data_IF_155964720387
#
_entry.id   IF_155964720387
#
_cell.length_a   1.000
_cell.length_b   1.000
_cell.length_c   1.000
_cell.angle_alpha   90.00
_cell.angle_beta   90.00
_cell.angle_gamma   90.00
#
_symmetry.space_group_name_H-M   'P 1'
#
loop_
_entity.id
_entity.type
_entity.pdbx_description
1 polymer ?
#
# COMPACT_ATOMS: atom_id res chain seq x y z
N UNK A 1 25.82 61.68 16.37
CA UNK A 1 26.17 60.30 17.00
C UNK A 1 24.94 60.44 18.16
N UNK A 2 24.31 59.02 18.02
CA UNK A 2 22.91 58.66 18.92
C UNK A 2 21.79 59.57 18.90
N UNK A 3 21.03 58.63 18.56
CA UNK A 3 19.23 59.01 18.88
C UNK A 3 18.69 57.56 18.19
N UNK A 4 19.29 56.83 17.16
CA UNK A 4 18.68 55.58 16.93
C UNK A 4 18.19 54.37 17.40
N UNK A 5 18.73 54.24 18.67
CA UNK A 5 18.98 52.42 19.21
C UNK A 5 17.68 52.44 19.79
N UNK A 6 16.73 53.21 20.74
CA UNK A 6 15.51 53.14 20.89
C UNK A 6 14.07 53.34 19.98
N UNK A 7 14.22 53.75 18.81
CA UNK A 7 13.69 53.31 17.46
C UNK A 7 13.64 52.52 17.24
N UNK A 8 14.82 51.98 16.99
CA UNK A 8 15.02 50.28 16.37
C UNK A 8 14.58 49.49 17.47
N UNK A 9 15.12 49.87 18.80
CA UNK A 9 14.33 48.43 19.98
C UNK A 9 13.12 48.09 19.29
N UNK A 10 11.84 49.23 19.24
CA UNK A 10 10.58 49.35 19.24
C UNK A 10 10.26 47.92 18.06
N UNK A 11 10.68 48.85 17.44
CA UNK A 11 10.71 48.21 15.40
C UNK A 11 10.89 46.62 16.02
N UNK A 12 12.11 46.13 16.54
CA UNK A 12 12.36 45.20 16.81
C UNK A 12 11.45 43.76 17.38
N UNK A 13 11.04 44.71 18.25
CA UNK A 13 10.06 44.41 19.62
C UNK A 13 8.32 43.80 18.52
N UNK A 14 7.93 45.10 18.40
CA UNK A 14 7.17 44.72 17.09
C UNK A 14 7.41 44.07 15.83
N UNK A 15 8.25 43.52 15.61
CA UNK A 15 8.59 42.96 14.48
C UNK A 15 8.70 41.12 14.91
N UNK A 16 9.19 40.72 16.12
CA UNK A 16 9.84 39.94 16.53
C UNK A 16 7.77 39.20 17.45
N UNK A 17 7.47 40.51 17.52
CA UNK A 17 5.82 39.97 18.00
C UNK A 17 4.50 39.75 16.93
N UNK A 18 4.93 39.99 15.72
CA UNK A 18 4.34 39.96 13.83
C UNK A 18 4.76 38.59 13.56
N UNK A 19 6.41 38.12 13.67
CA UNK A 19 7.03 36.66 13.39
C UNK A 19 6.26 35.66 13.94
N UNK A 20 5.98 36.02 15.17
CA UNK A 20 5.69 34.84 16.53
C UNK A 20 4.16 34.65 15.91
N UNK A 21 3.34 35.98 16.09
CA UNK A 21 1.88 35.45 15.53
C UNK A 21 2.13 34.93 14.51
N UNK A 22 2.73 35.02 12.81
CA UNK A 22 2.75 34.18 11.74
C UNK A 22 3.11 33.15 12.06
N UNK A 23 4.00 32.83 12.93
CA UNK A 23 4.49 31.56 13.05
C UNK A 23 2.93 30.24 13.84
N UNK A 24 2.71 30.83 14.58
CA UNK A 24 1.58 30.35 15.86
C UNK A 24 0.64 30.01 14.31
N UNK A 25 0.45 30.71 14.07
CA UNK A 25 -0.88 30.31 12.81
C UNK A 25 -0.57 29.55 11.35
N UNK A 26 0.75 29.76 11.23
CA UNK A 26 1.32 28.74 10.44
C UNK A 26 1.57 27.18 10.91
N UNK A 27 1.76 26.97 12.52
CA UNK A 27 1.86 26.24 13.16
C UNK A 27 0.62 25.19 13.00
N UNK A 28 -0.59 26.03 13.33
CA UNK A 28 -1.80 25.44 13.46
C UNK A 28 -2.79 24.74 12.48
N UNK A 29 -2.25 25.44 11.19
CA UNK A 29 -2.25 24.89 9.62
C UNK A 29 -2.08 23.46 9.58
N UNK A 30 -0.57 23.43 10.04
CA UNK A 30 0.25 22.62 9.90
C UNK A 30 0.17 21.69 10.95
N UNK A 31 -0.39 22.12 12.15
CA UNK A 31 -1.33 20.74 12.89
C UNK A 31 -2.37 20.19 12.54
N UNK A 32 -3.05 20.54 11.96
CA UNK A 32 -4.43 19.99 11.35
C UNK A 32 -3.97 18.79 9.96
N UNK A 33 -2.99 19.48 9.37
CA UNK A 33 -2.50 18.98 7.94
C UNK A 33 -1.96 17.79 8.10
N UNK A 34 -1.30 17.87 9.18
CA UNK A 34 0.23 16.53 9.78
C UNK A 34 -0.43 15.93 10.77
N UNK A 35 -1.87 15.82 11.15
CA UNK A 35 -1.81 14.92 12.07
C UNK A 35 -1.93 13.70 12.45
N UNK A 36 -1.24 13.17 12.73
CA UNK A 36 -0.45 11.55 13.60
C UNK A 36 -1.55 10.60 12.47
N UNK A 37 -2.51 10.70 12.59
CA UNK A 37 -3.87 9.87 12.20
C UNK A 37 -4.31 9.85 11.07
N UNK A 38 -4.08 11.02 10.62
CA UNK A 38 -4.26 11.55 9.23
C UNK A 38 -3.11 10.98 8.26
N UNK A 39 -1.73 11.22 8.79
CA UNK A 39 -0.72 10.64 7.84
C UNK A 39 -0.57 9.18 7.82
N UNK A 40 -0.96 8.68 8.72
CA UNK A 40 -0.81 7.18 8.88
C UNK A 40 -2.11 6.56 8.14
N UNK A 41 -3.28 6.79 8.17
CA UNK A 41 -4.22 6.74 7.04
C UNK A 41 -4.55 6.58 6.03
N UNK A 42 -3.21 8.14 5.52
CA UNK A 42 -3.52 8.00 4.12
C UNK A 42 -1.64 7.41 3.73
N UNK A 43 -1.76 6.92 4.51
CA UNK A 43 -0.44 5.96 4.08
C UNK A 43 -1.00 4.71 3.78
N UNK A 44 -1.61 3.77 4.98
CA UNK A 44 -2.64 2.46 5.02
C UNK A 44 -3.71 2.78 3.76
N UNK A 45 -4.05 3.75 3.57
CA UNK A 45 -4.74 3.84 2.22
C UNK A 45 -4.17 3.55 0.80
N UNK A 46 -3.14 4.29 0.50
CA UNK A 46 -2.12 3.73 -0.47
C UNK A 46 -1.49 2.85 -0.77
N UNK A 47 -1.36 1.84 0.23
CA UNK A 47 -0.61 0.30 0.36
C UNK A 47 -2.18 -0.40 -0.16
N UNK A 48 -3.32 -0.21 0.61
CA UNK A 48 -4.39 -0.93 0.95
C UNK A 48 -4.92 -0.99 -1.24
N UNK A 49 -4.53 0.47 -1.62
CA UNK A 49 -5.40 0.56 -3.22
C UNK A 49 -4.44 -0.16 -3.89
N UNK A 50 -3.10 -0.22 -3.77
CA UNK A 50 -1.53 -0.81 -4.50
C UNK A 50 -1.79 -2.35 -4.36
N UNK A 51 -2.34 -2.57 -2.93
CA UNK A 51 -2.68 -4.03 -2.90
C UNK A 51 -4.17 -4.54 -3.74
N UNK A 52 -5.56 -3.72 -3.84
CA UNK A 52 -6.39 -4.42 -4.51
C UNK A 52 -6.30 -4.08 -6.46
N UNK A 53 -5.69 -3.21 -6.57
CA UNK A 53 -5.16 -3.35 -7.84
C UNK A 53 -4.16 -4.21 -8.56
N UNK A 54 -3.33 -4.69 -7.65
CA UNK A 54 -2.64 -6.36 -7.89
C UNK A 54 -3.65 -7.30 -7.66
N UNK A 55 -4.17 -7.49 -6.50
CA UNK A 55 -5.15 -8.66 -6.43
C UNK A 55 -6.08 -8.65 -7.38
N UNK A 56 -7.12 -7.94 -8.09
CA UNK A 56 -7.69 -7.64 -9.05
C UNK A 56 -7.20 -8.28 -10.49
N UNK A 57 -5.92 -7.52 -10.67
CA UNK A 57 -4.92 -7.95 -12.20
C UNK A 57 -4.91 -9.48 -11.64
N UNK A 58 -4.27 -9.93 -10.85
CA UNK A 58 -3.82 -11.23 -10.35
C UNK A 58 -4.63 -12.35 -10.67
N UNK A 59 -6.14 -11.90 -10.30
CA UNK A 59 -7.37 -12.77 -9.97
C UNK A 59 -7.65 -13.22 -11.48
N UNK A 60 -7.86 -12.02 -12.27
CA UNK A 60 -8.02 -12.06 -13.88
C UNK A 60 -7.04 -13.07 -14.46
N UNK A 61 -5.98 -13.07 -14.14
CA UNK A 61 -4.62 -13.41 -15.24
C UNK A 61 -4.62 -15.06 -14.01
N UNK A 62 -5.26 -15.46 -13.49
CA UNK A 62 -5.09 -16.54 -12.81
C UNK A 62 -6.43 -17.05 -13.06
N UNK A 63 -7.90 -16.73 -13.43
CA UNK A 63 -8.84 -17.02 -13.95
C UNK A 63 -8.48 -17.42 -15.50
N UNK A 64 -8.10 -16.58 -16.04
CA UNK A 64 -7.71 -16.87 -17.83
C UNK A 64 -6.49 -17.65 -17.58
N UNK A 65 -5.73 -18.11 -17.00
CA UNK A 65 -4.68 -19.33 -17.19
C UNK A 65 -5.46 -20.94 -16.71
N UNK A 66 -6.24 -20.82 -16.20
CA UNK A 66 -6.95 -21.94 -15.48
C UNK A 66 -8.08 -22.28 -16.53
N UNK A 67 -8.85 -21.51 -17.42
CA UNK A 67 -9.37 -21.32 -18.27
C UNK A 67 -9.06 -22.00 -19.76
N UNK A 68 -7.65 -21.13 -19.90
CA UNK A 68 -6.50 -22.08 -20.84
C UNK A 68 -6.34 -23.66 -20.80
N UNK A 69 -5.96 -23.80 -19.42
CA UNK A 69 -6.07 -25.32 -19.38
C UNK A 69 -6.77 -26.04 -19.09
N UNK A 70 -7.99 -25.89 -18.67
CA UNK A 70 -9.47 -26.49 -19.14
C UNK A 70 -9.28 -26.43 -20.53
N UNK A 71 -8.55 -25.52 -21.75
CA UNK A 71 -9.21 -25.50 -23.34
C UNK A 71 -8.22 -26.63 -23.62
N UNK A 72 -6.93 -26.89 -23.13
CA UNK A 72 -5.76 -28.08 -23.08
C UNK A 72 -6.22 -29.64 -22.63
N UNK A 73 -6.80 -29.40 -21.70
CA UNK A 73 -6.81 -30.49 -20.75
C UNK A 73 -8.38 -31.68 -21.09
N UNK A 74 -9.18 -30.56 -21.77
CA UNK A 74 -10.58 -31.30 -21.80
C UNK A 74 -10.50 -31.76 -23.46
N UNK A 75 -11.92 -32.52 -23.53
CA UNK A 75 -11.81 -32.85 -25.18
C UNK A 75 -12.69 -32.04 -25.85
N UNK A 76 -12.73 -33.05 -27.08
CA UNK A 76 -13.67 -31.94 -27.76
C UNK A 76 -15.42 -31.89 -27.42
N UNK A 77 -15.89 -32.86 -26.82
CA UNK A 77 -17.15 -32.95 -26.11
C UNK A 77 -17.05 -32.49 -24.68
N UNK A 78 -16.18 -31.74 -24.34
CA UNK A 78 -15.96 -31.05 -22.69
C UNK A 78 -15.89 -31.62 -21.35
N UNK A 79 -15.33 -33.20 -21.51
CA UNK A 79 -15.04 -34.11 -20.72
C UNK A 79 -13.24 -34.04 -20.15
N UNK A 80 -13.62 -34.02 -19.01
CA UNK A 80 -12.13 -34.05 -18.61
C UNK A 80 -10.91 -35.20 -18.85
N UNK A 81 -10.04 -35.19 -19.23
CA UNK A 81 -9.30 -36.50 -19.78
C UNK A 81 -8.70 -37.16 -18.58
N UNK A 82 -8.83 -38.23 -17.97
CA UNK A 82 -8.39 -38.60 -16.42
C UNK A 82 -6.58 -38.75 -16.81
N UNK A 83 -6.23 -39.25 -18.27
CA UNK A 83 -4.81 -40.33 -18.13
C UNK A 83 -3.60 -39.01 -17.87
N UNK A 84 -4.51 -37.31 -18.91
CA UNK A 84 -3.48 -36.02 -18.62
C UNK A 84 -3.75 -35.07 -17.03
N UNK A 85 -4.44 -35.54 -16.95
CA UNK A 85 -4.61 -34.38 -15.70
C UNK A 85 -4.45 -35.13 -14.43
N UNK A 86 -4.26 -36.71 -13.96
CA UNK A 86 -3.82 -37.28 -13.13
C UNK A 86 -2.72 -36.55 -12.63
N UNK A 87 -1.75 -37.03 -13.59
CA UNK A 87 -0.18 -36.55 -13.17
C UNK A 87 0.27 -35.48 -12.88
N UNK A 88 -0.36 -34.46 -13.48
CA UNK A 88 -0.41 -33.08 -13.37
C UNK A 88 -1.02 -32.56 -11.83
N UNK A 89 -2.08 -33.25 -11.35
CA UNK A 89 -2.63 -32.88 -10.23
C UNK A 89 -2.17 -33.62 -9.09
N UNK A 90 -1.23 -34.67 -9.03
CA UNK A 90 -0.30 -35.48 -8.62
C UNK A 90 0.67 -34.12 -8.21
N UNK A 91 1.43 -33.54 -9.48
CA UNK A 91 2.61 -32.82 -9.30
C UNK A 91 2.01 -31.62 -8.68
N UNK A 92 1.14 -30.93 -9.32
CA UNK A 92 0.96 -29.79 -9.01
C UNK A 92 0.46 -29.34 -6.79
N UNK A 93 -0.44 -30.91 -6.62
CA UNK A 93 -0.85 -30.94 -5.41
C UNK A 93 0.10 -31.00 -4.46
N UNK A 94 1.30 -32.02 -5.21
CA UNK A 94 2.35 -31.82 -4.19
C UNK A 94 3.45 -30.74 -3.94
N UNK A 95 3.19 -30.17 -4.89
CA UNK A 95 4.06 -28.51 -4.52
C UNK A 95 3.44 -27.73 -3.87
N UNK A 96 2.01 -27.54 -3.91
CA UNK A 96 1.10 -26.86 -2.71
C UNK A 96 1.00 -27.42 -1.39
N UNK A 97 0.99 -28.95 -0.74
CA UNK A 97 1.36 -29.12 0.01
C UNK A 97 2.65 -28.68 1.01
N UNK A 98 3.92 -29.08 -0.29
CA UNK A 98 5.05 -28.18 0.39
C UNK A 98 5.12 -27.09 0.45
N UNK A 99 4.91 -26.05 0.08
CA UNK A 99 4.34 -24.30 -0.03
C UNK A 99 3.60 -24.32 1.03
N UNK A 100 2.73 -24.64 1.30
CA UNK A 100 1.49 -25.01 3.12
C UNK A 100 2.04 -24.91 4.15
N UNK A 101 3.31 -26.36 3.83
CA UNK A 101 3.97 -26.49 5.27
C UNK A 101 5.37 -26.19 5.54
N UNK A 102 5.22 -24.95 4.27
CA UNK A 102 7.08 -24.48 4.72
C UNK A 102 6.49 -23.06 5.12
N UNK A 103 5.17 -22.50 5.02
CA UNK A 103 4.43 -21.62 5.29
C UNK A 103 4.40 -21.48 7.17
N UNK A 104 3.66 -22.81 7.28
CA UNK A 104 3.20 -22.80 9.18
C UNK A 104 4.93 -23.07 9.73
N UNK A 105 5.61 -23.56 9.21
CA UNK A 105 7.10 -23.56 9.86
C UNK A 105 7.66 -22.27 10.34
N UNK A 106 7.44 -20.90 9.39
CA UNK A 106 8.17 -19.48 9.58
C UNK A 106 6.50 -18.98 10.57
N UNK A 107 5.64 -19.67 10.68
CA UNK A 107 4.77 -18.87 11.86
C UNK A 107 4.91 -19.53 13.63
N UNK A 108 5.63 -20.65 13.80
CA UNK A 108 5.91 -21.51 14.33
C UNK A 108 7.81 -21.18 15.26
#
# INVERSE_FOLDING_TARGET
MRDGAGRTLVEIEENIARTRTQLADTLDELAMRVHPSTITAQARAKVLASVEQRVGKAYVAASRGVERLRAEFTDEQGKPRPDRIVPVALVGGGLLVLLASRRRKRES
#
